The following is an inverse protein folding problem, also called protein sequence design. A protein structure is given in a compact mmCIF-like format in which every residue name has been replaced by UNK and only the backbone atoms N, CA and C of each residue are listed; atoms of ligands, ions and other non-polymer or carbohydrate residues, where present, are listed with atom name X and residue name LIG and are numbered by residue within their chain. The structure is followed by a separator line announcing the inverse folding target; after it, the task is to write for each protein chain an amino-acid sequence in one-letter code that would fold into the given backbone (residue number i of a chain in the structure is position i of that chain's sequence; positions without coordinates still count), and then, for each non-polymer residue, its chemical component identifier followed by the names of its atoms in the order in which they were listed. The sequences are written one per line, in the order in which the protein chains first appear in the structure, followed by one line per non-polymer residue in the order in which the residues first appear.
data_IF_654839858198
#
_entry.id   IF_654839858198
#
_cell.length_a   1.000
_cell.length_b   1.000
_cell.length_c   1.000
_cell.angle_alpha   90.00
_cell.angle_beta   90.00
_cell.angle_gamma   90.00
#
_symmetry.space_group_name_H-M   'P 1'
#
loop_
_entity.id
_entity.type
_entity.pdbx_description
1 polymer ?
#
# COMPACT_ATOMS: atom_id res chain seq x y z
N UNK A 1 26.86 -37.10 -59.16
CA UNK A 1 25.52 -36.34 -59.23
C UNK A 1 25.28 -35.17 -58.38
N UNK A 2 25.45 -34.03 -58.06
CA UNK A 2 25.31 -33.07 -56.85
C UNK A 2 24.17 -32.86 -55.98
N UNK A 3 23.98 -32.82 -55.17
CA UNK A 3 22.69 -31.64 -54.30
C UNK A 3 23.26 -31.55 -52.79
N UNK A 4 23.53 -30.31 -52.60
CA UNK A 4 22.98 -29.34 -52.37
C UNK A 4 22.78 -29.23 -50.39
N UNK A 5 23.77 -28.96 -49.63
CA UNK A 5 23.33 -28.40 -48.47
C UNK A 5 22.42 -27.06 -48.21
N UNK A 6 21.39 -27.17 -47.67
CA UNK A 6 21.11 -26.27 -47.05
C UNK A 6 20.95 -26.05 -45.42
N UNK A 7 21.95 -24.86 -45.15
CA UNK A 7 22.14 -24.31 -43.80
C UNK A 7 21.13 -23.01 -43.81
N UNK A 8 19.87 -23.88 -42.75
CA UNK A 8 18.91 -22.59 -42.33
C UNK A 8 19.41 -22.78 -40.93
N UNK A 9 19.86 -21.27 -40.53
CA UNK A 9 20.20 -20.99 -39.35
C UNK A 9 18.99 -20.62 -38.31
N UNK A 10 18.79 -21.35 -36.66
CA UNK A 10 18.07 -20.52 -36.40
C UNK A 10 18.16 -19.54 -35.17
N UNK A 11 17.68 -18.33 -35.49
CA UNK A 11 18.09 -16.86 -35.07
C UNK A 11 17.56 -17.68 -33.20
N UNK A 12 18.75 -16.94 -32.38
CA UNK A 12 18.68 -17.46 -30.94
C UNK A 12 17.48 -16.38 -30.91
N UNK A 13 16.33 -15.82 -30.40
CA UNK A 13 15.66 -15.39 -29.56
C UNK A 13 16.00 -15.18 -27.81
N UNK A 14 16.65 -14.35 -27.58
CA UNK A 14 17.42 -13.85 -26.56
C UNK A 14 15.91 -13.32 -25.66
N UNK A 15 14.86 -13.84 -24.31
CA UNK A 15 14.35 -13.07 -23.86
C UNK A 15 14.39 -11.79 -23.05
N UNK A 16 14.45 -10.52 -23.61
CA UNK A 16 14.37 -9.43 -22.51
C UNK A 16 14.13 -9.31 -21.26
N UNK A 17 15.02 -10.30 -19.99
CA UNK A 17 14.61 -10.33 -18.39
C UNK A 17 14.23 -8.83 -18.04
N UNK A 18 12.93 -8.71 -18.28
CA UNK A 18 12.10 -7.54 -17.32
C UNK A 18 12.67 -7.77 -15.88
N UNK A 19 13.45 -7.42 -15.64
CA UNK A 19 13.67 -7.32 -13.63
C UNK A 19 12.32 -6.35 -13.40
N UNK A 20 11.54 -7.25 -12.24
CA UNK A 20 10.98 -6.27 -11.59
C UNK A 20 11.17 -5.64 -11.13
N UNK A 21 11.08 -4.34 -11.05
CA UNK A 21 11.62 -2.81 -10.37
C UNK A 21 11.01 -3.24 -8.79
N UNK A 22 11.50 -4.18 -8.20
CA UNK A 22 11.15 -3.96 -6.66
C UNK A 22 12.08 -3.18 -6.08
N UNK A 23 11.87 -1.96 -5.84
CA UNK A 23 12.33 -1.11 -5.51
C UNK A 23 12.11 -0.88 -4.19
N UNK A 24 12.60 -1.84 -3.30
CA UNK A 24 12.12 -2.15 -1.73
C UNK A 24 12.29 -0.24 -1.77
N UNK A 25 11.26 -0.05 -0.28
CA UNK A 25 11.44 1.60 -0.09
C UNK A 25 12.54 1.38 0.24
N UNK A 26 13.46 2.54 0.24
CA UNK A 26 14.46 2.77 1.47
C UNK A 26 13.42 2.58 2.58
N UNK A 27 14.67 2.84 3.44
CA UNK A 27 13.60 3.08 5.00
C UNK A 27 13.93 4.21 5.30
N UNK A 28 12.45 5.06 4.63
CA UNK A 28 12.09 6.03 5.52
C UNK A 28 11.93 6.04 6.45
N UNK A 29 12.69 7.22 7.34
CA UNK A 29 12.52 7.06 8.64
C UNK A 29 11.34 7.33 9.23
N UNK A 30 10.66 6.24 9.38
CA UNK A 30 9.05 6.47 9.62
C UNK A 30 8.89 6.42 10.77
N UNK A 31 7.98 7.54 11.35
CA UNK A 31 7.45 7.72 12.43
C UNK A 31 5.91 7.80 12.79
N UNK A 32 6.06 6.97 14.01
CA UNK A 32 4.63 6.29 14.19
C UNK A 32 3.79 7.83 14.63
N UNK A 33 2.98 8.04 14.13
CA UNK A 33 1.89 9.57 14.58
C UNK A 33 1.04 9.32 15.10
N UNK A 34 0.16 7.60 14.89
CA UNK A 34 -1.03 7.27 15.56
C UNK A 34 -0.71 5.88 15.80
N UNK A 35 -1.86 5.50 17.28
CA UNK A 35 -2.43 4.10 17.12
C UNK A 35 -3.69 4.41 17.77
N UNK A 36 -4.51 4.11 16.97
CA UNK A 36 -5.84 3.55 16.58
C UNK A 36 -6.65 2.96 16.36
N UNK A 37 -8.10 2.39 16.83
CA UNK A 37 -9.01 1.65 16.52
C UNK A 37 -9.51 2.25 15.19
N UNK A 38 -9.71 1.16 13.90
CA UNK A 38 -10.72 1.53 12.47
C UNK A 38 -12.39 1.50 13.04
N UNK A 39 -12.79 2.95 12.21
CA UNK A 39 -13.86 3.28 12.65
C UNK A 39 -15.03 2.26 11.59
N UNK A 40 -16.31 2.18 11.24
CA UNK A 40 -16.90 1.79 10.61
C UNK A 40 -16.06 0.80 9.46
N UNK A 41 -15.77 -0.75 10.21
CA UNK A 41 -14.75 -1.51 9.55
C UNK A 41 -15.83 -2.25 8.94
N UNK A 42 -15.83 -2.76 7.68
CA UNK A 42 -16.55 -3.41 6.85
C UNK A 42 -16.34 -5.02 7.45
N UNK A 43 -15.60 -5.49 8.68
CA UNK A 43 -14.98 -7.13 8.41
C UNK A 43 -14.64 -7.32 10.21
N UNK A 44 -15.13 -8.02 10.90
CA UNK A 44 -15.36 -8.77 12.42
C UNK A 44 -13.44 -9.18 12.01
N UNK A 45 -12.48 -7.95 12.45
CA UNK A 45 -11.37 -8.08 13.30
C UNK A 45 -10.28 -9.25 12.68
N UNK A 46 -10.60 -10.41 12.53
CA UNK A 46 -10.01 -11.27 11.62
C UNK A 46 -8.89 -11.07 10.40
N UNK A 47 -9.13 -10.26 10.11
CA UNK A 47 -8.18 -9.98 8.65
C UNK A 47 -6.97 -9.06 8.77
N UNK A 48 -6.50 -8.39 10.28
CA UNK A 48 -5.23 -7.85 10.65
C UNK A 48 -4.13 -9.18 10.91
N UNK A 49 -3.88 -9.42 10.01
CA UNK A 49 -2.40 -9.97 9.97
C UNK A 49 -1.30 -9.25 10.81
N UNK A 50 -0.91 -8.94 11.77
CA UNK A 50 0.25 -8.38 12.77
C UNK A 50 0.72 -8.27 11.76
N UNK A 51 1.97 -6.60 11.95
CA UNK A 51 2.85 -6.55 11.37
C UNK A 51 2.71 -6.63 9.96
N UNK A 52 1.40 -6.72 9.49
CA UNK A 52 0.96 -6.31 7.50
C UNK A 52 1.11 -4.64 7.75
N UNK A 53 2.01 -4.42 6.62
CA UNK A 53 1.61 -3.18 5.95
C UNK A 53 0.54 -2.98 5.14
N UNK A 54 -0.49 -1.68 5.69
CA UNK A 54 -1.74 -1.64 5.38
C UNK A 54 -1.30 0.28 4.44
N UNK A 55 -2.40 0.17 3.52
CA UNK A 55 -2.36 1.53 2.79
C UNK A 55 -3.04 2.60 3.11
N UNK A 56 -3.01 3.57 3.26
CA UNK A 56 -4.09 4.59 3.99
C UNK A 56 -4.64 5.37 2.53
N UNK A 57 -5.68 5.91 2.69
CA UNK A 57 -6.37 6.55 1.07
C UNK A 57 -7.36 7.65 1.98
N UNK A 58 -7.18 8.77 1.05
CA UNK A 58 -8.05 9.84 1.07
C UNK A 58 -9.12 9.65 0.72
N UNK A 59 -10.42 9.87 1.03
CA UNK A 59 -11.86 9.65 0.95
C UNK A 59 -12.41 11.17 0.81
N UNK A 60 -12.35 12.40 0.37
CA UNK A 60 -12.68 13.91 0.96
C UNK A 60 -14.28 14.03 0.53
N UNK A 61 -14.48 12.65 -0.80
CA UNK A 61 -16.20 12.54 -1.01
C UNK A 61 -17.65 12.40 0.07
N UNK A 62 -16.70 11.60 1.18
CA UNK A 62 -17.29 11.11 2.17
C UNK A 62 -18.35 12.65 2.98
N UNK A 63 -19.51 12.35 2.69
CA UNK A 63 -20.73 13.18 3.10
C UNK A 63 -20.61 14.15 4.48
N UNK A 64 -20.09 13.04 5.71
CA UNK A 64 -20.31 13.37 7.06
C UNK A 64 -18.80 13.78 7.23
N UNK A 65 -17.59 13.03 7.00
CA UNK A 65 -16.64 13.40 6.69
C UNK A 65 -15.51 13.73 6.54
N UNK A 66 -15.27 14.73 5.13
CA UNK A 66 -13.95 15.50 4.06
C UNK A 66 -13.03 14.73 4.87
N UNK A 67 -12.35 14.55 6.16
CA UNK A 67 -11.22 14.62 6.63
C UNK A 67 -11.06 13.06 6.62
N UNK A 68 -11.82 12.06 5.97
CA UNK A 68 -11.83 10.53 6.40
C UNK A 68 -10.39 10.33 5.56
N UNK A 69 -10.02 9.05 6.16
CA UNK A 69 -8.69 8.54 5.63
C UNK A 69 -9.09 7.08 5.48
N UNK A 70 -9.41 6.45 5.12
CA UNK A 70 -9.54 5.06 4.46
C UNK A 70 -8.63 3.97 4.42
N UNK A 71 -8.22 2.65 5.81
CA UNK A 71 -7.58 1.83 5.81
C UNK A 71 -7.73 0.81 4.62
N UNK A 72 -6.61 0.96 4.23
CA UNK A 72 -6.78 -0.61 2.98
C UNK A 72 -5.92 -1.41 2.72
N UNK A 73 -6.53 -2.95 2.35
CA UNK A 73 -5.08 -4.00 2.38
C UNK A 73 -4.38 -3.81 0.94
N UNK A 74 -3.36 -4.93 0.91
CA UNK A 74 -2.32 -4.60 -0.97
C UNK A 74 -3.57 -4.79 -1.98
N UNK A 75 -4.60 -5.87 -1.13
CA UNK A 75 -5.71 -5.75 -2.60
C UNK A 75 -6.56 -4.95 -2.82
N UNK A 76 -6.46 -4.03 -2.17
CA UNK A 76 -7.25 -2.60 -2.19
C UNK A 76 -8.56 -3.09 -1.58
N UNK A 77 -9.03 -3.65 -0.71
CA UNK A 77 -10.17 -3.84 -0.16
C UNK A 77 -10.37 -3.05 1.38
N UNK A 78 -11.01 -1.94 1.14
CA UNK A 78 -11.30 -1.35 2.48
C UNK A 78 -11.77 -2.35 4.02
N UNK A 79 -10.77 -1.54 4.75
CA UNK A 79 -11.21 -2.39 6.28
C UNK A 79 -11.60 -1.50 7.36
N UNK A 80 -11.36 -0.32 6.84
CA UNK A 80 -12.28 0.51 7.91
C UNK A 80 -11.75 2.15 7.58
N UNK A 81 -11.88 3.02 8.51
CA UNK A 81 -11.45 4.53 8.99
C UNK A 81 -10.76 4.88 9.81
N UNK A 82 -9.79 5.48 9.76
CA UNK A 82 -9.35 6.39 10.89
C UNK A 82 -10.47 6.88 11.40
N UNK A 83 -10.36 6.90 12.93
CA UNK A 83 -11.70 7.78 13.22
C UNK A 83 -11.12 9.49 13.29
N UNK A 84 -12.73 10.10 13.06
CA UNK A 84 -12.62 11.16 12.52
C UNK A 84 -12.13 12.50 13.16
N UNK A 85 -11.90 12.65 14.86
CA UNK A 85 -11.29 12.90 15.53
C UNK A 85 -9.54 12.98 15.12
N UNK A 86 -9.07 11.94 14.75
CA UNK A 86 -7.66 11.51 14.54
C UNK A 86 -7.52 12.06 13.27
N UNK A 87 -8.01 11.58 12.24
CA UNK A 87 -8.23 11.82 10.92
C UNK A 87 -7.99 12.97 10.86
N UNK A 88 -8.02 14.25 10.97
CA UNK A 88 -8.17 15.58 10.70
C UNK A 88 -6.80 16.10 10.55
N UNK A 89 -5.91 16.29 11.34
CA UNK A 89 -4.54 15.98 11.27
C UNK A 89 -3.48 15.31 9.86
N UNK A 90 -4.17 14.37 10.02
CA UNK A 90 -3.42 12.95 9.20
C UNK A 90 -4.09 13.23 7.61
N UNK A 91 -5.31 14.10 7.48
CA UNK A 91 -5.81 13.98 6.26
C UNK A 91 -4.80 15.26 5.70
N UNK A 92 -4.74 16.25 6.10
CA UNK A 92 -4.26 17.39 5.60
C UNK A 92 -2.35 17.12 5.32
N UNK A 93 -1.81 16.31 6.21
CA UNK A 93 -0.51 15.70 5.88
C UNK A 93 -0.31 15.05 4.58
N UNK A 94 -1.49 14.53 4.65
CA UNK A 94 -1.48 13.28 3.20
C UNK A 94 -1.96 14.01 1.98
N UNK A 95 -2.68 15.10 1.95
CA UNK A 95 -2.76 16.03 1.04
C UNK A 95 -1.93 16.87 1.05
N UNK A 96 -1.18 17.06 1.55
CA UNK A 96 0.17 17.83 1.79
C UNK A 96 1.10 17.12 0.57
N UNK A 97 1.46 15.67 0.41
CA UNK A 97 1.61 14.88 -0.37
C UNK A 97 2.73 14.19 0.65
N UNK A 98 2.39 14.24 2.01
CA UNK A 98 3.62 13.00 3.41
C UNK A 98 3.08 12.13 2.43
N UNK A 99 4.18 10.96 2.30
CA UNK A 99 3.89 9.62 2.52
C UNK A 99 3.76 9.20 3.85
N UNK A 100 3.15 7.82 3.60
CA UNK A 100 2.21 7.25 5.34
C UNK A 100 1.45 5.66 5.08
N UNK A 101 2.08 5.24 5.73
CA UNK A 101 1.74 3.91 5.54
C UNK A 101 0.43 3.45 7.28
N UNK A 102 -0.18 2.24 7.47
CA UNK A 102 -0.73 1.82 8.71
C UNK A 102 -0.02 0.41 8.50
N UNK A 103 0.27 0.03 10.11
CA UNK A 103 0.37 -1.19 10.07
C UNK A 103 -0.46 -1.87 11.40
N UNK A 104 -1.07 -3.30 11.09
CA UNK A 104 -1.85 -3.87 11.84
C UNK A 104 -1.08 -4.06 13.38
N UNK A 105 -1.49 -3.99 14.47
CA UNK A 105 -0.89 -4.70 15.61
C UNK A 105 -2.05 -5.96 16.38
N UNK A 106 -0.55 -6.42 16.87
CA UNK A 106 -1.66 -8.05 17.59
C UNK A 106 -3.15 -7.65 18.52
N UNK A 107 -3.22 -6.61 18.93
CA UNK A 107 -4.58 -5.81 19.71
C UNK A 107 -5.87 -5.61 18.70
N UNK A 108 -5.29 -5.71 18.03
CA UNK A 108 -6.95 -5.57 16.72
C UNK A 108 -6.34 -3.60 16.34
N UNK A 109 -5.51 -2.95 16.97
CA UNK A 109 -5.23 -1.78 16.81
C UNK A 109 -4.63 -1.54 15.40
N UNK A 110 -4.40 -0.33 15.00
CA UNK A 110 -3.67 -0.31 13.79
C UNK A 110 -2.66 1.18 14.19
N UNK A 111 -1.48 0.73 13.89
CA UNK A 111 -0.38 2.15 13.85
C UNK A 111 -0.48 2.58 12.56
N UNK A 112 -0.45 4.33 12.37
CA UNK A 112 -0.03 4.76 10.86
C UNK A 112 1.38 5.61 11.57
N UNK A 113 2.04 5.00 10.33
CA UNK A 113 3.31 5.71 10.28
C UNK A 113 3.33 6.88 8.93
N UNK A 114 4.40 7.82 9.01
CA UNK A 114 4.42 8.93 8.69
C UNK A 114 5.92 8.87 7.91
N UNK A 115 6.73 8.92 6.38
CA UNK A 115 7.81 8.92 6.48
C UNK A 115 8.66 10.40 6.36
N UNK A 116 9.22 10.02 6.69
CA UNK A 116 10.20 11.37 6.92
C UNK A 116 11.24 11.64 5.82
N UNK A 117 11.15 12.46 5.11
CA UNK A 117 12.26 12.95 3.60
C UNK A 117 13.34 13.56 3.77
#
# INVERSE_FOLDING_TARGET
MQRRILIGGFAAAAPLAVLPADAAPRPATAVEVLRTSLSNTDTSGDWLRPGERLRLMRDPARRFDPSSVAVIDNDGRRLGYVPPVQAGALSRLLDAGVAGFAEASQTGEVRVFLEIV
#
